data_IF_715765842884
#
_entry.id   IF_715765842884
#
_cell.length_a   1.000
_cell.length_b   1.000
_cell.length_c   1.000
_cell.angle_alpha   90.00
_cell.angle_beta   90.00
_cell.angle_gamma   90.00
#
_symmetry.space_group_name_H-M   'P 1'
#
loop_
_entity.id
_entity.type
_entity.pdbx_description
1 polymer ?
#
# COMPACT_ATOMS: atom_id res chain seq x y z
N UNK A 1 3.67 18.53 12.31
CA UNK A 1 4.67 17.85 12.58
C UNK A 1 4.30 16.61 12.88
N UNK A 2 4.55 15.80 12.25
CA UNK A 2 3.81 14.38 12.19
C UNK A 2 4.27 13.42 12.83
N UNK A 3 4.03 14.03 13.90
CA UNK A 3 4.56 13.24 15.32
C UNK A 3 3.39 12.54 16.30
N UNK A 4 3.65 11.05 16.33
CA UNK A 4 2.29 10.32 17.39
C UNK A 4 1.67 11.35 18.59
N UNK A 5 0.25 11.03 18.48
CA UNK A 5 -0.21 12.08 19.85
C UNK A 5 -0.69 10.78 21.03
N UNK A 6 -0.36 11.45 22.04
CA UNK A 6 -0.95 10.53 23.43
C UNK A 6 -1.83 9.37 22.39
N UNK A 7 -2.86 9.68 21.77
CA UNK A 7 -4.59 9.02 21.63
C UNK A 7 -4.17 8.14 20.72
N UNK A 8 -2.90 8.69 19.95
CA UNK A 8 -2.76 7.42 18.66
C UNK A 8 -1.61 6.21 19.08
N UNK A 9 -0.65 6.79 20.26
CA UNK A 9 0.34 5.50 21.26
C UNK A 9 -1.02 4.46 21.82
N UNK A 10 -2.33 5.57 22.68
CA UNK A 10 -2.66 4.55 23.33
C UNK A 10 -3.60 3.66 22.33
N UNK A 11 -4.04 4.14 21.44
CA UNK A 11 -4.95 3.52 20.09
C UNK A 11 -3.72 1.95 19.68
N UNK A 12 -2.39 2.50 19.22
CA UNK A 12 -1.47 1.27 18.82
C UNK A 12 -1.17 0.39 19.59
N UNK A 13 -1.24 0.57 21.38
CA UNK A 13 -0.97 -0.20 22.40
C UNK A 13 -2.06 -1.11 22.50
N UNK A 14 -3.39 -0.36 22.20
CA UNK A 14 -4.88 -1.61 22.52
C UNK A 14 -4.80 -1.98 21.37
N UNK A 15 -4.07 -2.08 20.21
CA UNK A 15 -4.06 -2.46 18.86
C UNK A 15 -3.22 -3.79 19.11
N UNK A 16 -1.74 -3.75 19.84
CA UNK A 16 -0.92 -4.52 19.92
C UNK A 16 -1.27 -6.26 20.83
N UNK A 17 -2.12 -5.00 22.10
CA UNK A 17 -2.66 -6.14 23.21
C UNK A 17 -3.89 -6.76 22.85
N UNK A 18 -4.99 -6.26 21.54
CA UNK A 18 -5.74 -7.05 21.14
C UNK A 18 -5.26 -8.41 19.95
N UNK A 19 -4.36 -7.72 19.07
CA UNK A 19 -3.65 -8.97 18.62
C UNK A 19 -3.05 -9.89 19.35
N UNK A 20 -2.07 -9.58 20.39
CA UNK A 20 -1.78 -10.91 21.24
C UNK A 20 -2.39 -11.55 21.64
N UNK A 21 -3.03 -11.15 21.94
CA UNK A 21 -4.54 -11.82 23.11
C UNK A 21 -5.23 -12.69 22.03
N UNK A 22 -5.62 -12.05 20.78
CA UNK A 22 -6.40 -13.34 19.89
C UNK A 22 -5.32 -14.37 19.84
N UNK A 23 -4.15 -13.98 18.97
CA UNK A 23 -3.16 -14.81 18.86
C UNK A 23 -3.25 -16.10 19.84
N UNK A 24 -2.78 -15.72 21.19
CA UNK A 24 -2.55 -16.52 22.25
C UNK A 24 -4.02 -17.80 22.83
N UNK A 25 -5.29 -16.66 22.70
CA UNK A 25 -6.32 -17.68 22.88
C UNK A 25 -6.76 -18.62 21.28
N UNK A 26 -6.09 -17.97 20.53
CA UNK A 26 -6.40 -18.96 19.15
C UNK A 26 -5.67 -20.64 19.39
N UNK A 27 -4.11 -20.16 19.90
CA UNK A 27 -2.92 -21.35 19.76
C UNK A 27 -2.20 -21.23 20.98
N UNK A 28 -2.14 -20.96 22.05
CA UNK A 28 -1.89 -21.27 23.38
C UNK A 28 -2.50 -21.53 24.70
N UNK A 29 -3.56 -20.96 24.06
CA UNK A 29 -4.50 -21.27 25.76
C UNK A 29 -5.83 -20.87 25.58
N UNK A 30 -6.54 -21.06 26.97
CA UNK A 30 -7.77 -20.86 27.11
C UNK A 30 -8.66 -20.14 28.19
N UNK A 31 -9.72 -19.22 28.14
CA UNK A 31 -9.75 -18.17 29.16
C UNK A 31 -10.54 -19.18 29.62
N UNK A 32 -10.76 -19.51 31.60
CA UNK A 32 -11.14 -20.38 32.20
C UNK A 32 -12.54 -19.69 32.69
N UNK A 33 -12.09 -18.68 33.20
CA UNK A 33 -12.90 -17.59 34.60
C UNK A 33 -13.77 -16.94 34.06
N UNK A 34 -13.46 -16.31 32.76
CA UNK A 34 -14.27 -15.04 32.49
C UNK A 34 -14.23 -13.94 32.81
N UNK A 35 -14.01 -13.71 34.26
CA UNK A 35 -13.23 -12.87 34.93
C UNK A 35 -13.52 -11.53 34.68
N UNK A 36 -12.29 -11.54 33.22
CA UNK A 36 -11.75 -10.77 32.82
C UNK A 36 -11.45 -10.78 31.39
N UNK A 37 -11.97 -9.46 31.27
CA UNK A 37 -12.54 -9.27 29.60
C UNK A 37 -11.39 -9.67 28.70
N UNK A 38 -10.74 -10.03 28.00
CA UNK A 38 -9.82 -10.39 26.87
C UNK A 38 -10.49 -9.71 25.80
N UNK A 39 -9.70 -8.60 25.07
CA UNK A 39 -10.06 -7.90 24.08
C UNK A 39 -9.29 -8.62 23.16
N UNK A 40 -9.81 -9.02 22.03
CA UNK A 40 -9.43 -9.71 20.71
C UNK A 40 -9.09 -9.05 19.40
N UNK A 41 -10.09 -7.97 19.20
CA UNK A 41 -10.17 -6.69 18.24
C UNK A 41 -9.83 -5.50 18.74
N UNK A 42 -8.50 -4.80 17.45
CA UNK A 42 -8.33 -4.21 17.33
C UNK A 42 -9.44 -2.94 18.36
N UNK A 43 -9.17 -1.45 18.73
CA UNK A 43 -10.13 -0.80 18.68
C UNK A 43 -10.02 0.15 17.46
N UNK A 44 -11.75 0.19 17.26
CA UNK A 44 -11.96 0.92 15.82
C UNK A 44 -11.31 2.25 15.46
N UNK A 45 -10.33 2.04 14.40
CA UNK A 45 -10.15 3.22 13.42
C UNK A 45 -11.08 4.44 13.18
N UNK A 46 -10.93 5.60 13.58
CA UNK A 46 -11.74 6.23 13.53
C UNK A 46 -12.18 6.75 11.57
N UNK A 47 -13.72 6.08 11.06
CA UNK A 47 -14.36 5.66 9.98
C UNK A 47 -14.02 7.46 9.43
N UNK A 48 -13.65 7.69 8.04
CA UNK A 48 -14.15 8.98 7.28
C UNK A 48 -15.29 8.16 7.08
N UNK A 49 -16.22 9.59 6.95
CA UNK A 49 -17.47 9.73 6.58
C UNK A 49 -17.82 9.49 5.42
N UNK A 50 -18.64 8.89 5.05
CA UNK A 50 -18.70 8.67 3.63
C UNK A 50 -18.91 9.63 2.93
N UNK A 51 -17.78 10.15 1.86
CA UNK A 51 -18.43 11.56 0.99
C UNK A 51 -18.96 10.60 -0.16
N UNK A 52 -19.62 11.05 -0.60
CA UNK A 52 -20.26 10.67 -1.96
C UNK A 52 -19.39 11.42 -2.87
N UNK A 53 -18.10 10.95 -3.73
CA UNK A 53 -17.44 11.50 -4.39
C UNK A 53 -17.95 12.25 -5.73
N UNK A 54 -17.28 13.31 -6.35
CA UNK A 54 -17.51 14.07 -8.05
C UNK A 54 -16.84 13.24 -8.66
N UNK A 55 -17.13 12.08 -9.27
CA UNK A 55 -16.77 11.12 -9.98
C UNK A 55 -17.06 11.64 -11.48
N UNK A 56 -16.33 11.96 -12.58
CA UNK A 56 -16.41 12.02 -13.97
C UNK A 56 -15.33 10.67 -14.48
N UNK A 57 -15.87 9.78 -15.10
CA UNK A 57 -15.10 9.22 -16.14
C UNK A 57 -15.12 9.53 -17.29
N UNK A 58 -13.65 9.40 -17.32
CA UNK A 58 -13.08 9.71 -18.46
C UNK A 58 -12.97 8.40 -19.76
N UNK A 59 -13.51 8.50 -20.93
CA UNK A 59 -13.29 7.45 -21.79
C UNK A 59 -11.81 6.89 -22.33
N UNK A 60 -12.02 5.60 -22.41
CA UNK A 60 -10.40 4.87 -22.45
C UNK A 60 -9.94 5.81 -23.51
N UNK A 61 -8.64 5.47 -23.47
CA UNK A 61 -7.60 6.16 -24.46
C UNK A 61 -6.76 5.01 -24.97
N UNK A 62 -6.39 4.91 -26.34
CA UNK A 62 -5.47 4.18 -26.82
C UNK A 62 -4.38 5.28 -27.07
N UNK A 63 -3.32 5.04 -26.05
CA UNK A 63 -2.20 5.73 -25.94
C UNK A 63 -1.17 4.71 -26.91
N UNK A 64 -0.08 5.03 -27.55
CA UNK A 64 0.65 4.11 -28.84
C UNK A 64 1.96 4.01 -28.14
N UNK A 65 2.41 4.73 -27.25
CA UNK A 65 3.56 4.69 -26.70
C UNK A 65 4.11 4.56 -25.32
N UNK A 66 4.84 4.21 -24.43
CA UNK A 66 4.93 4.32 -23.43
C UNK A 66 6.40 5.58 -23.61
N UNK A 67 6.30 6.66 -24.42
CA UNK A 67 7.13 7.51 -24.20
C UNK A 67 7.01 9.13 -23.57
N UNK A 68 7.56 9.71 -23.11
CA UNK A 68 7.44 10.93 -22.62
C UNK A 68 6.49 11.60 -23.60
N UNK A 69 6.53 11.68 -25.06
CA UNK A 69 5.48 12.28 -25.98
C UNK A 69 4.05 11.82 -25.63
N UNK A 70 3.89 10.74 -25.88
CA UNK A 70 3.05 9.59 -25.56
C UNK A 70 2.17 10.29 -24.20
N UNK A 71 3.10 10.74 -23.31
CA UNK A 71 2.79 10.91 -21.91
C UNK A 71 1.51 12.55 -22.24
N UNK A 72 2.60 13.36 -22.88
CA UNK A 72 1.56 14.92 -23.19
C UNK A 72 0.66 14.41 -24.01
N UNK A 73 0.58 13.67 -24.60
CA UNK A 73 -0.66 13.38 -25.42
C UNK A 73 -2.15 12.79 -24.74
N UNK A 74 -1.69 11.95 -23.85
CA UNK A 74 -2.55 11.81 -22.65
C UNK A 74 -2.92 12.86 -21.64
N UNK A 75 -2.13 13.60 -21.44
CA UNK A 75 -2.77 15.05 -20.81
C UNK A 75 -3.84 16.19 -21.55
N UNK A 76 -3.02 15.90 -23.16
CA UNK A 76 -4.01 16.71 -24.33
C UNK A 76 -5.20 16.06 -24.24
N UNK A 77 -5.54 14.77 -24.47
CA UNK A 77 -6.95 14.20 -24.61
C UNK A 77 -7.48 14.67 -23.11
N UNK A 78 -7.33 14.55 -22.12
CA UNK A 78 -7.78 14.35 -20.66
C UNK A 78 -8.21 15.96 -20.51
N UNK A 79 -7.57 16.75 -20.88
CA UNK A 79 -7.76 17.95 -20.57
C UNK A 79 -9.22 17.99 -21.60
N UNK A 80 -8.65 18.07 -23.05
CA UNK A 80 -10.29 17.78 -24.02
C UNK A 80 -11.42 17.22 -23.49
N UNK A 81 -11.65 16.10 -22.87
CA UNK A 81 -12.42 14.91 -22.75
C UNK A 81 -13.14 16.25 -20.90
N UNK A 82 -12.16 16.67 -20.00
CA UNK A 82 -12.65 17.18 -18.90
C UNK A 82 -13.26 18.63 -19.56
N UNK A 83 -12.98 18.79 -20.77
CA UNK A 83 -13.80 20.12 -21.19
C UNK A 83 -12.30 21.31 -20.28
N UNK A 84 -11.12 20.99 -20.29
CA UNK A 84 -10.35 22.49 -19.63
C UNK A 84 -9.67 22.99 -20.60
N UNK A 85 -9.65 24.30 -20.72
CA UNK A 85 -8.45 24.99 -20.99
C UNK A 85 -7.15 24.84 -20.36
N UNK A 86 -6.26 25.08 -21.27
CA UNK A 86 -4.81 24.65 -20.49
C UNK A 86 -4.50 25.58 -19.38
N UNK A 87 -4.97 27.07 -19.66
CA UNK A 87 -5.15 27.92 -18.71
C UNK A 87 -5.62 27.72 -16.86
N UNK A 88 -6.94 26.59 -17.32
CA UNK A 88 -7.98 26.34 -16.21
C UNK A 88 -7.18 25.05 -15.84
N UNK A 89 -6.56 24.18 -16.54
CA UNK A 89 -5.94 23.26 -16.16
C UNK A 89 -4.25 23.55 -14.88
N UNK A 90 -3.83 24.63 -15.51
CA UNK A 90 -2.52 25.10 -14.95
C UNK A 90 -2.85 25.98 -13.64
N UNK A 91 -3.67 26.24 -13.71
CA UNK A 91 -4.33 26.99 -12.32
C UNK A 91 -4.33 26.71 -11.27
N UNK A 92 -5.07 24.94 -11.04
CA UNK A 92 -5.14 23.98 -9.99
C UNK A 92 -3.95 23.37 -9.92
N UNK A 93 -4.10 22.33 -9.14
CA UNK A 93 -2.80 21.53 -8.94
C UNK A 93 -3.41 19.77 -9.08
N UNK A 94 -2.80 19.51 -9.96
CA UNK A 94 -3.47 18.01 -10.56
C UNK A 94 -2.99 16.68 -9.97
N UNK A 95 -3.21 16.17 -9.25
CA UNK A 95 -2.97 14.78 -8.37
C UNK A 95 -3.10 13.91 -9.84
N UNK A 96 -2.07 12.72 -10.12
CA UNK A 96 -2.35 12.24 -10.99
C UNK A 96 -1.25 10.99 -10.24
N UNK A 97 -2.44 9.78 -10.32
CA UNK A 97 -2.00 8.18 -10.31
C UNK A 97 -0.95 7.52 -11.15
N UNK A 98 -0.32 6.88 -11.00
CA UNK A 98 0.40 5.67 -12.10
C UNK A 98 1.36 5.04 -11.34
N UNK A 99 1.57 3.82 -11.88
CA UNK A 99 2.36 2.67 -11.75
C UNK A 99 4.12 3.93 -12.04
N UNK A 100 5.36 3.38 -11.17
CA UNK A 100 6.49 3.32 -11.58
C UNK A 100 6.95 4.05 -12.29
N UNK A 101 6.62 3.16 -13.46
CA UNK A 101 7.20 3.33 -15.18
C UNK A 101 6.05 4.54 -15.57
N UNK A 102 4.80 4.96 -15.23
CA UNK A 102 4.64 5.99 -15.99
C UNK A 102 4.63 7.68 -15.03
N UNK A 103 4.75 7.07 -13.87
CA UNK A 103 5.64 8.21 -13.17
C UNK A 103 7.06 8.48 -13.63
N UNK A 104 7.70 8.02 -13.59
CA UNK A 104 8.96 8.21 -14.32
C UNK A 104 9.23 9.17 -15.58
N UNK A 105 8.34 8.30 -16.98
CA UNK A 105 7.99 9.08 -18.13
C UNK A 105 7.60 10.14 -17.95
N UNK A 106 6.69 10.45 -16.92
CA UNK A 106 5.97 12.27 -16.46
C UNK A 106 7.49 12.90 -16.39
N UNK A 107 8.25 12.34 -15.36
CA UNK A 107 9.16 13.32 -14.65
C UNK A 107 10.12 13.22 -16.23
N UNK A 108 10.61 12.49 -17.09
CA UNK A 108 11.23 12.45 -17.38
C UNK A 108 10.70 13.88 -18.84
N UNK A 109 9.49 13.73 -19.33
CA UNK A 109 8.51 14.32 -20.01
C UNK A 109 9.01 15.87 -19.30
N UNK A 110 8.57 16.40 -18.08
CA UNK A 110 8.85 17.74 -17.10
C UNK A 110 10.05 18.13 -17.34
N UNK A 111 11.08 16.95 -17.35
CA UNK A 111 13.26 17.97 -17.38
C UNK A 111 12.59 18.05 -19.13
N UNK A 112 12.07 17.64 -20.36
CA UNK A 112 12.04 18.02 -21.16
C UNK A 112 11.56 19.55 -21.58
N UNK A 113 10.95 20.21 -20.98
CA UNK A 113 10.14 20.99 -20.86
C UNK A 113 10.48 21.94 -19.70
N UNK A 114 11.72 21.72 -19.13
CA UNK A 114 12.12 22.47 -18.31
C UNK A 114 13.84 22.95 -18.82
N UNK A 115 13.81 24.83 -18.99
CA UNK A 115 13.15 25.51 -18.55
C UNK A 115 11.78 25.92 -19.70
N UNK A 116 10.58 25.84 -18.93
CA UNK A 116 9.35 26.22 -19.80
C UNK A 116 9.41 27.54 -20.49
N UNK A 117 8.88 27.47 -21.74
CA UNK A 117 8.47 29.13 -22.18
C UNK A 117 7.32 29.77 -21.63
N UNK A 118 6.59 29.34 -21.30
CA UNK A 118 5.18 29.63 -20.50
C UNK A 118 4.90 28.75 -19.43
N UNK A 119 3.88 29.70 -18.16
CA UNK A 119 3.11 28.38 -17.26
C UNK A 119 2.33 27.30 -17.84
N UNK A 120 1.54 27.54 -18.60
CA UNK A 120 0.82 27.15 -19.99
C UNK A 120 1.80 25.79 -20.37
N UNK A 121 2.97 25.95 -20.94
CA UNK A 121 3.69 25.07 -21.17
C UNK A 121 4.47 24.03 -20.37
N UNK A 122 4.86 24.56 -18.73
CA UNK A 122 5.27 23.64 -17.66
C UNK A 122 4.52 22.68 -17.27
N UNK A 123 5.21 22.02 -16.84
CA UNK A 123 4.13 20.69 -16.11
C UNK A 123 4.55 20.68 -14.20
N UNK A 124 4.46 21.70 -13.97
CA UNK A 124 4.80 22.31 -12.47
C UNK A 124 3.52 21.86 -11.73
N UNK A 125 2.56 22.42 -12.09
CA UNK A 125 1.22 22.08 -11.09
C UNK A 125 0.63 20.86 -11.30
N UNK A 126 1.65 20.03 -12.13
CA UNK A 126 1.16 18.36 -11.98
C UNK A 126 1.51 17.63 -11.09
N UNK A 127 1.15 16.86 -9.84
CA UNK A 127 2.24 16.05 -9.02
C UNK A 127 1.43 14.75 -9.30
N UNK A 128 2.83 14.04 -9.81
CA UNK A 128 2.42 12.54 -9.67
C UNK A 128 2.96 11.89 -8.62
N UNK A 129 1.62 11.18 -8.16
CA UNK A 129 1.74 10.34 -6.94
C UNK A 129 1.79 8.39 -7.34
N UNK A 130 2.78 8.18 -6.76
CA UNK A 130 3.18 6.26 -7.67
C UNK A 130 1.96 5.59 -6.50
N UNK A 131 1.02 4.97 -7.39
CA UNK A 131 -0.04 4.08 -6.79
C UNK A 131 -0.18 3.89 -5.46
N UNK A 132 -1.17 4.05 -4.82
CA UNK A 132 -1.62 3.89 -3.73
C UNK A 132 -1.06 2.40 -3.33
N UNK A 133 -1.53 1.46 -4.51
CA UNK A 133 -1.81 -0.02 -4.33
C UNK A 133 -0.76 -0.52 -4.81
N UNK A 134 0.18 -0.26 -5.84
CA UNK A 134 1.67 -0.52 -5.66
C UNK A 134 2.91 0.02 -4.89
N UNK A 135 2.92 1.16 -4.22
CA UNK A 135 3.31 1.74 -3.33
C UNK A 135 3.18 0.48 -1.70
N UNK A 136 2.17 0.00 -2.01
CA UNK A 136 1.69 -0.73 -0.29
C UNK A 136 1.83 -2.24 -1.18
N UNK A 137 2.21 -2.36 -2.18
CA UNK A 137 2.32 -3.90 -2.76
C UNK A 137 3.89 -3.53 -2.43
N UNK A 138 4.89 -3.04 -2.68
CA UNK A 138 6.10 -2.74 -3.16
C UNK A 138 6.78 -2.93 -1.88
N UNK A 139 5.81 -2.27 -0.81
CA UNK A 139 6.46 -2.26 0.78
C UNK A 139 5.84 -3.63 1.55
N UNK A 140 5.01 -4.60 0.90
CA UNK A 140 4.84 -5.71 1.52
C UNK A 140 5.68 -7.15 0.87
N UNK A 141 5.94 -6.28 -0.21
CA UNK A 141 7.14 -7.57 -0.85
C UNK A 141 8.16 -7.44 0.08
N UNK A 142 8.40 -6.02 -0.19
CA UNK A 142 10.08 -5.59 0.29
C UNK A 142 9.71 -6.60 1.95
N UNK A 143 8.91 -6.36 3.04
CA UNK A 143 8.75 -6.74 4.18
C UNK A 143 8.91 -8.81 4.06
N UNK A 144 7.60 -8.66 3.09
CA UNK A 144 8.04 -10.57 3.09
C UNK A 144 9.30 -10.88 2.57
N UNK A 145 9.96 -10.79 1.42
CA UNK A 145 11.12 -10.70 1.29
C UNK A 145 12.49 -10.58 2.04
N UNK A 146 12.22 -9.80 3.12
CA UNK A 146 13.30 -9.50 4.36
C UNK A 146 13.11 -10.58 4.71
N UNK A 147 11.93 -10.79 5.38
CA UNK A 147 11.65 -12.49 6.43
C UNK A 147 11.44 -13.32 5.77
N UNK A 148 11.53 -13.55 4.73
CA UNK A 148 11.39 -14.98 3.73
C UNK A 148 12.23 -16.22 4.09
N UNK A 149 13.86 -15.83 4.50
CA UNK A 149 14.69 -16.82 4.98
C UNK A 149 15.18 -17.75 4.07
N UNK A 150 15.97 -18.61 4.28
CA UNK A 150 16.36 -19.47 3.74
C UNK A 150 16.28 -21.10 3.14
N UNK A 151 15.29 -21.28 2.05
CA UNK A 151 14.21 -22.70 2.07
C UNK A 151 15.63 -23.92 1.81
N UNK A 152 16.87 -23.26 1.62
CA UNK A 152 18.00 -24.86 1.61
C UNK A 152 18.57 -25.21 2.91
N UNK A 153 18.19 -24.26 3.79
CA UNK A 153 18.62 -24.41 5.22
C UNK A 153 17.53 -25.44 6.41
N UNK A 154 17.38 -26.26 6.20
CA UNK A 154 15.94 -27.20 6.96
C UNK A 154 15.67 -26.40 8.57
N UNK A 155 16.83 -25.38 9.10
CA UNK A 155 17.00 -25.08 10.21
C UNK A 155 16.80 -23.41 10.20
N UNK A 156 15.99 -22.97 9.15
CA UNK A 156 16.00 -22.00 9.24
C UNK A 156 14.37 -21.86 9.40
N UNK A 157 13.95 -20.32 10.23
CA UNK A 157 13.08 -20.09 10.78
C UNK A 157 12.21 -18.78 9.71
N UNK A 158 13.04 -18.88 8.79
CA UNK A 158 11.81 -17.59 7.89
C UNK A 158 10.34 -18.04 7.48
N UNK A 159 9.96 -17.01 6.85
CA UNK A 159 8.68 -16.81 6.45
C UNK A 159 8.05 -18.26 5.52
N UNK A 160 8.74 -18.60 4.88
CA UNK A 160 8.91 -19.71 4.11
C UNK A 160 8.12 -21.30 4.66
N UNK A 161 8.93 -21.20 6.12
CA UNK A 161 8.79 -22.34 6.62
C UNK A 161 7.18 -22.09 7.36
N UNK A 162 7.06 -20.80 7.74
CA UNK A 162 5.77 -20.78 8.38
C UNK A 162 4.58 -21.32 6.97
N UNK A 163 5.14 -20.77 6.08
CA UNK A 163 3.77 -20.83 5.16
C UNK A 163 3.41 -22.49 5.06
N UNK A 164 4.93 -23.02 4.69
CA UNK A 164 4.57 -24.61 4.42
C UNK A 164 3.81 -25.09 5.43
N UNK A 165 3.81 -24.83 7.04
CA UNK A 165 3.50 -25.17 7.74
C UNK A 165 1.96 -24.92 8.07
N UNK A 166 1.41 -23.69 7.25
CA UNK A 166 0.23 -23.43 7.34
C UNK A 166 -0.60 -24.55 5.97
N UNK A 167 -0.05 -24.99 5.33
CA UNK A 167 -0.40 -25.48 3.97
C UNK A 167 -0.52 -24.50 2.65
N UNK A 168 -0.11 -23.53 3.34
CA UNK A 168 0.05 -22.27 2.00
C UNK A 168 1.55 -22.63 1.02
N UNK A 169 0.93 -22.83 -0.38
CA UNK A 169 2.59 -23.31 -1.11
C UNK A 169 3.51 -21.95 -1.09
N UNK A 170 4.51 -22.42 -0.38
CA UNK A 170 5.64 -21.60 -0.24
C UNK A 170 6.19 -21.59 -1.36
N UNK A 171 5.50 -20.27 -2.64
CA UNK A 171 6.51 -19.80 -3.59
C UNK A 171 6.36 -18.47 -3.13
N UNK A 172 7.96 -18.06 -3.07
CA UNK A 172 8.05 -16.80 -3.23
C UNK A 172 7.65 -15.87 -3.83
N UNK A 173 6.59 -14.79 -3.97
CA UNK A 173 5.85 -14.15 -4.44
C UNK A 173 7.03 -12.83 -5.57
N UNK A 174 7.17 -13.99 -6.47
CA UNK A 174 8.60 -12.86 -7.41
C UNK A 174 7.73 -11.74 -8.40
N UNK A 175 6.32 -11.82 -8.95
CA UNK A 175 6.12 -11.28 -9.88
C UNK A 175 4.48 -11.18 -9.83
N UNK A 176 3.54 -12.21 -9.55
CA UNK A 176 1.81 -11.53 -9.84
C UNK A 176 1.75 -10.64 -8.95
N UNK A 177 1.05 -9.56 -9.07
CA UNK A 177 0.60 -8.58 -8.26
C UNK A 177 -1.00 -9.04 -7.64
N UNK A 178 -1.10 -9.96 -6.93
CA UNK A 178 -2.00 -10.33 -6.02
C UNK A 178 -2.32 -10.11 -5.11
N UNK A 179 -2.70 -8.59 -4.45
CA UNK A 179 -3.20 -8.00 -3.54
C UNK A 179 -3.89 -8.50 -2.52
N UNK A 180 -4.74 -8.99 -3.29
CA UNK A 180 -5.58 -10.22 -1.59
C UNK A 180 -4.50 -11.10 -1.32
N UNK A 181 -3.83 -12.21 -1.76
CA UNK A 181 -2.83 -13.15 -1.53
C UNK A 181 -2.09 -12.62 -0.64
N UNK A 182 -1.28 -11.17 -1.37
CA UNK A 182 -0.11 -10.80 -0.46
C UNK A 182 -1.08 -10.56 1.06
N UNK A 183 -1.73 -9.75 1.41
CA UNK A 183 -2.87 -9.06 2.87
C UNK A 183 -2.87 -10.46 3.32
N UNK A 184 -3.50 -11.46 2.55
CA UNK A 184 -3.21 -12.61 3.65
C UNK A 184 -2.47 -13.30 4.12
N UNK A 185 -1.74 -13.47 3.04
CA UNK A 185 -0.03 -13.18 3.31
C UNK A 185 0.29 -12.91 4.89
N UNK A 186 0.79 -11.58 4.49
CA UNK A 186 1.37 -10.35 5.68
C UNK A 186 0.64 -10.69 6.97
N UNK A 187 -1.13 -10.46 6.96
CA UNK A 187 -1.65 -11.20 8.17
C UNK A 187 -0.87 -12.70 8.78
N UNK A 188 -1.10 -13.44 7.86
CA UNK A 188 -0.44 -14.59 8.82
C UNK A 188 1.16 -14.93 8.98
N UNK A 189 2.08 -14.15 8.24
CA UNK A 189 3.05 -13.70 8.68
C UNK A 189 2.69 -13.14 10.14
N UNK A 190 2.28 -11.98 10.33
CA UNK A 190 1.76 -11.56 11.74
C UNK A 190 1.91 -12.47 12.51
N UNK A 191 0.49 -13.28 12.37
CA UNK A 191 0.11 -14.29 13.10
C UNK A 191 0.95 -14.67 13.90
N UNK A 192 1.59 -15.42 13.68
CA UNK A 192 2.80 -15.98 13.87
C UNK A 192 4.26 -15.75 14.02
N UNK A 193 4.27 -14.36 13.61
CA UNK A 193 5.90 -13.63 14.27
C UNK A 193 5.32 -13.69 16.12
N UNK A 194 3.41 -13.15 16.00
CA UNK A 194 3.34 -13.13 17.17
C UNK A 194 3.30 -13.89 17.94
N UNK A 195 2.64 -15.16 17.65
CA UNK A 195 2.68 -16.63 18.30
C UNK A 195 4.10 -16.73 18.81
N UNK A 196 5.15 -17.11 18.35
CA UNK A 196 6.41 -16.96 18.07
C UNK A 196 6.77 -16.00 19.25
N UNK A 197 6.57 -14.96 19.19
CA UNK A 197 6.89 -13.78 20.52
C UNK A 197 6.13 -14.23 22.01
N UNK A 198 5.00 -14.41 21.73
CA UNK A 198 4.50 -15.29 23.10
C UNK A 198 5.24 -16.08 23.72
N UNK A 199 5.62 -17.47 22.77
CA UNK A 199 6.00 -18.86 23.02
C UNK A 199 7.74 -18.61 23.51
N UNK A 200 8.37 -17.05 22.90
CA UNK A 200 10.28 -16.77 23.71
C UNK A 200 10.06 -16.31 24.90
N UNK A 201 8.73 -15.88 25.44
CA UNK A 201 8.51 -15.28 26.77
C UNK A 201 8.36 -16.06 28.08
N UNK A 202 6.98 -17.07 27.09
CA UNK A 202 6.65 -17.91 28.55
C UNK A 202 7.81 -18.93 28.65
#
# INVERSE_FOLDING_TARGET
MFTATLESSDHFDLTLKSQITRVFLNYVGISVDGKVSLQQDPPAVHPLDPIKPDLTMLKLMVASDNSAQGVGEVFTVIMQQAGLTPAELHSRVQIIEGDLGSCNIFESLRRQRTPARSHESSLNNVLPLLGAAHILWNIAQAIFLAYWGNETNRRDTGDWQILHSLGIPAKKPVTKNDFNLMLLHMEKILEVSLLYCVLCVS
#
